data_IF_273101301805
#
_entry.id   IF_273101301805
#
_cell.length_a   1.000
_cell.length_b   1.000
_cell.length_c   1.000
_cell.angle_alpha   90.00
_cell.angle_beta   90.00
_cell.angle_gamma   90.00
#
_symmetry.space_group_name_H-M   'P 1'
#
loop_
_entity.id
_entity.type
_entity.pdbx_description
1 polymer ?
#
# COMPACT_ATOMS: atom_id res chain seq x y z
N UNK A 1 -16.55 37.36 14.72
CA UNK A 1 -17.21 38.53 14.29
C UNK A 1 -15.89 39.69 13.92
N UNK A 2 -15.86 39.92 12.83
CA UNK A 2 -15.34 41.33 12.30
C UNK A 2 -15.88 42.24 11.74
N UNK A 3 -15.69 43.40 12.80
CA UNK A 3 -16.56 44.87 12.14
C UNK A 3 -15.38 46.09 11.88
N UNK A 4 -16.32 46.56 11.05
CA UNK A 4 -15.47 47.78 10.37
C UNK A 4 -16.20 48.67 9.74
N UNK A 5 -15.44 49.59 10.33
CA UNK A 5 -16.43 51.13 10.58
C UNK A 5 -15.44 52.18 10.06
N UNK A 6 -16.30 53.20 9.30
CA UNK A 6 -15.98 54.24 8.16
C UNK A 6 -14.22 54.15 7.88
N UNK A 7 -13.48 54.81 7.49
CA UNK A 7 -12.06 55.06 6.82
C UNK A 7 -12.14 56.70 6.18
N UNK A 8 -10.48 56.23 5.43
CA UNK A 8 -10.86 56.84 4.49
C UNK A 8 -10.56 56.90 3.02
N UNK A 9 -11.16 57.44 2.23
CA UNK A 9 -10.76 56.46 1.00
C UNK A 9 -9.74 57.35 0.11
N UNK A 10 -8.97 56.67 -1.46
CA UNK A 10 -7.94 57.12 -2.10
C UNK A 10 -8.18 58.98 -2.28
N UNK A 11 -9.49 59.31 -2.45
CA UNK A 11 -9.41 61.17 -2.41
C UNK A 11 -9.35 61.54 -1.40
N UNK A 12 -9.31 61.05 -0.16
CA UNK A 12 -9.35 61.74 1.26
C UNK A 12 -10.58 62.17 1.71
N UNK A 13 -11.73 61.35 1.34
CA UNK A 13 -12.77 61.65 1.52
C UNK A 13 -13.59 60.30 2.91
N UNK A 14 -13.92 60.79 3.86
CA UNK A 14 -14.71 60.35 5.25
C UNK A 14 -15.56 59.06 4.65
N UNK A 15 -15.31 57.66 4.39
CA UNK A 15 -16.12 56.27 4.22
C UNK A 15 -17.11 56.61 5.58
N UNK A 16 -18.31 55.59 5.08
CA UNK A 16 -19.43 56.78 5.38
C UNK A 16 -20.80 55.13 5.97
N UNK A 17 -19.96 53.93 6.02
CA UNK A 17 -20.19 52.77 5.82
C UNK A 17 -19.86 51.36 7.45
N UNK A 18 -20.06 50.93 7.90
CA UNK A 18 -19.83 49.91 8.74
C UNK A 18 -20.81 48.46 8.48
N UNK A 19 -19.47 47.88 8.32
CA UNK A 19 -19.77 46.02 7.72
C UNK A 19 -19.89 44.98 8.92
N UNK A 20 -20.63 44.16 9.05
CA UNK A 20 -19.66 43.00 9.59
C UNK A 20 -19.41 41.63 8.78
N UNK A 21 -18.41 40.90 8.72
CA UNK A 21 -17.97 39.84 8.21
C UNK A 21 -18.05 38.66 9.05
N UNK A 22 -19.09 37.70 8.35
CA UNK A 22 -19.96 36.73 8.94
C UNK A 22 -18.55 35.65 8.97
N UNK A 23 -17.91 35.26 9.92
CA UNK A 23 -16.95 33.83 9.25
C UNK A 23 -17.01 32.66 9.01
N UNK A 24 -18.73 32.06 9.17
CA UNK A 24 -19.23 30.93 9.42
C UNK A 24 -19.50 30.97 7.88
N UNK A 25 -20.36 32.11 7.33
CA UNK A 25 -20.73 32.22 5.98
C UNK A 25 -20.07 32.50 5.08
N UNK A 26 -18.83 33.55 5.59
CA UNK A 26 -17.48 34.06 4.77
C UNK A 26 -18.54 34.92 3.57
N UNK A 27 -19.55 35.52 4.37
CA UNK A 27 -20.11 36.99 3.83
C UNK A 27 -20.38 38.26 4.31
N UNK A 28 -20.43 39.64 3.81
CA UNK A 28 -20.61 40.97 4.52
C UNK A 28 -21.55 41.24 4.65
N UNK A 29 -22.11 41.63 5.56
CA UNK A 29 -23.64 42.06 6.39
C UNK A 29 -23.39 43.74 6.49
N UNK A 30 -23.89 44.61 5.44
CA UNK A 30 -23.62 45.99 5.75
C UNK A 30 -24.57 46.52 7.23
N UNK A 31 -24.04 47.37 7.81
CA UNK A 31 -25.32 47.74 8.71
C UNK A 31 -25.31 49.45 8.58
N UNK A 32 -26.28 49.87 8.78
CA UNK A 32 -27.18 51.20 8.81
C UNK A 32 -27.16 51.56 10.33
N UNK A 33 -25.88 51.96 10.20
CA UNK A 33 -25.60 52.52 11.78
C UNK A 33 -25.62 53.98 11.77
N UNK A 34 -25.52 55.07 12.38
CA UNK A 34 -25.71 56.51 12.14
C UNK A 34 -24.33 57.39 11.45
N UNK A 35 -24.50 58.25 11.01
CA UNK A 35 -23.11 58.97 10.50
C UNK A 35 -22.50 59.91 11.33
N UNK A 36 -22.48 59.64 12.37
CA UNK A 36 -22.08 59.96 13.58
C UNK A 36 -21.37 58.58 14.06
N UNK A 37 -21.25 56.97 13.90
CA UNK A 37 -20.77 55.79 13.97
C UNK A 37 -19.68 55.92 12.92
N UNK A 38 -19.99 55.80 11.50
CA UNK A 38 -19.37 55.63 10.40
C UNK A 38 -18.53 56.56 9.68
N UNK A 39 -19.08 57.84 9.74
CA UNK A 39 -18.60 59.36 8.48
C UNK A 39 -17.60 59.57 9.53
N UNK A 40 -15.99 59.18 9.53
CA UNK A 40 -15.65 59.49 10.34
C UNK A 40 -14.05 58.18 9.75
N UNK A 41 -12.79 59.15 10.55
CA UNK A 41 -11.62 58.06 10.37
C UNK A 41 -10.42 58.73 11.58
N UNK A 42 -9.63 57.49 11.50
CA UNK A 42 -8.66 57.60 12.65
C UNK A 42 -9.32 57.74 14.09
N UNK A 43 -10.57 56.75 14.33
CA UNK A 43 -11.20 56.31 15.10
C UNK A 43 -10.67 55.08 15.75
N UNK A 44 -11.02 55.15 17.27
CA UNK A 44 -11.08 53.62 17.68
C UNK A 44 -12.35 53.00 17.22
N UNK A 45 -11.95 51.58 17.48
CA UNK A 45 -13.80 50.73 17.22
C UNK A 45 -13.22 49.38 18.54
N UNK A 46 -14.61 49.49 19.20
CA UNK A 46 -14.19 48.60 20.71
C UNK A 46 -15.42 48.07 20.07
N UNK A 47 -15.58 46.07 20.61
CA UNK A 47 -16.90 46.00 20.50
C UNK A 47 -17.30 44.75 22.02
N UNK A 48 -18.43 44.71 22.73
CA UNK A 48 -18.30 44.34 23.81
C UNK A 48 -19.95 43.24 23.69
N UNK A 49 -19.81 42.03 24.15
CA UNK A 49 -20.74 41.12 23.93
C UNK A 49 -21.52 41.40 25.46
N UNK A 50 -22.83 41.65 25.15
CA UNK A 50 -23.83 41.89 26.41
C UNK A 50 -24.12 40.27 26.92
N UNK A 51 -24.71 39.83 25.51
CA UNK A 51 -25.61 38.70 25.54
C UNK A 51 -25.13 37.30 23.93
N UNK A 52 -25.22 36.51 24.47
CA UNK A 52 -25.70 35.71 22.82
C UNK A 52 -26.24 36.52 21.82
N UNK A 53 -27.47 37.23 22.28
CA UNK A 53 -27.99 37.92 20.84
C UNK A 53 -27.90 39.13 21.30
N UNK A 54 -26.79 40.01 21.85
CA UNK A 54 -26.78 41.94 22.15
C UNK A 54 -25.47 41.83 22.31
N UNK A 55 -24.56 42.36 21.13
CA UNK A 55 -23.57 43.10 21.01
C UNK A 55 -23.49 44.41 20.84
N UNK A 56 -22.64 45.15 21.72
CA UNK A 56 -22.65 46.94 21.61
C UNK A 56 -20.98 47.38 20.68
N UNK A 57 -21.33 48.09 19.78
CA UNK A 57 -19.73 48.93 19.34
C UNK A 57 -19.75 49.79 20.08
N UNK A 58 -18.51 50.31 20.18
CA UNK A 58 -18.32 51.39 20.80
C UNK A 58 -17.53 52.26 20.21
N UNK A 59 -17.41 52.99 19.23
CA UNK A 59 -16.65 54.01 18.53
C UNK A 59 -16.23 55.14 19.25
N UNK A 60 -15.13 55.69 19.35
CA UNK A 60 -14.51 56.82 20.07
C UNK A 60 -13.55 57.39 19.09
N UNK A 61 -13.32 59.13 19.64
CA UNK A 61 -12.42 60.00 18.79
C UNK A 61 -12.86 59.85 17.06
N UNK A 62 -11.72 60.39 16.89
CA UNK A 62 -11.45 60.72 14.84
C UNK A 62 -11.68 61.90 14.13
N UNK A 63 -11.53 61.50 12.97
CA UNK A 63 -11.90 63.21 12.52
C UNK A 63 -13.01 62.62 11.46
N UNK A 64 -13.56 63.96 11.05
CA UNK A 64 -14.45 64.27 9.85
C UNK A 64 -13.63 65.25 9.20
N UNK A 65 -14.66 65.09 7.95
CA UNK A 65 -13.87 66.36 6.62
C UNK A 65 -13.27 67.74 7.18
N UNK A 66 -14.47 68.25 8.12
CA UNK A 66 -14.08 69.38 8.86
C UNK A 66 -13.41 69.25 10.25
N UNK A 67 -11.96 68.09 10.33
CA UNK A 67 -11.70 68.60 11.41
C UNK A 67 -11.83 67.31 12.65
N UNK A 68 -11.30 67.38 13.84
CA UNK A 68 -11.52 66.50 15.20
C UNK A 68 -12.96 65.83 15.13
N UNK A 69 -13.39 65.22 15.53
CA UNK A 69 -14.72 64.74 16.03
C UNK A 69 -14.99 65.28 17.22
N UNK A 70 -16.01 65.82 17.75
CA UNK A 70 -16.58 66.93 19.01
C UNK A 70 -17.79 66.34 19.52
N UNK A 71 -17.52 66.51 21.23
CA UNK A 71 -18.69 66.21 21.71
C UNK A 71 -20.16 66.97 20.86
N UNK A 72 -21.19 66.19 21.03
CA UNK A 72 -21.44 64.38 21.50
C UNK A 72 -20.95 63.58 21.03
N UNK A 73 -20.08 63.27 19.92
CA UNK A 73 -20.12 62.48 19.29
C UNK A 73 -18.33 61.74 19.23
N UNK A 74 -17.69 62.13 20.63
CA UNK A 74 -16.64 61.56 20.66
C UNK A 74 -16.25 60.20 20.84
N UNK A 75 -17.58 59.82 21.62
CA UNK A 75 -17.71 58.43 21.86
C UNK A 75 -19.20 58.40 21.60
N UNK A 76 -19.36 57.16 20.35
CA UNK A 76 -20.93 56.47 20.40
C UNK A 76 -20.76 54.92 20.53
N UNK A 77 -21.78 54.28 21.50
CA UNK A 77 -22.13 53.34 21.30
C UNK A 77 -23.29 52.75 20.88
N UNK A 78 -23.56 51.76 20.21
CA UNK A 78 -24.43 51.43 19.31
C UNK A 78 -24.91 49.98 19.30
N UNK A 79 -26.30 49.65 19.67
CA UNK A 79 -26.52 48.24 20.16
C UNK A 79 -26.75 47.38 18.66
N UNK A 80 -25.79 46.20 18.48
CA UNK A 80 -26.65 45.56 17.88
C UNK A 80 -27.68 43.77 18.11
N UNK A 81 -28.26 43.62 17.68
CA UNK A 81 -29.21 42.79 18.09
C UNK A 81 -29.37 41.82 16.65
N UNK A 82 -28.15 40.39 17.59
CA UNK A 82 -28.35 39.05 16.35
C UNK A 82 -29.60 38.08 16.96
N UNK A 83 -29.70 38.02 15.33
CA UNK A 83 -30.54 36.91 15.57
C UNK A 83 -30.17 35.21 15.29
N UNK A 84 -30.91 34.63 15.59
CA UNK A 84 -30.70 33.08 15.32
C UNK A 84 -30.21 32.35 14.17
N UNK A 85 -30.76 33.81 13.07
CA UNK A 85 -30.46 32.87 11.22
C UNK A 85 -29.02 33.58 11.30
N UNK A 86 -28.48 34.05 11.87
CA UNK A 86 -27.06 34.61 11.65
C UNK A 86 -27.24 35.91 11.11
N UNK A 87 -28.22 36.57 11.02
CA UNK A 87 -28.29 38.44 10.81
C UNK A 87 -28.29 39.16 11.68
N UNK A 88 -28.02 40.55 11.52
CA UNK A 88 -27.73 41.51 12.43
C UNK A 88 -28.15 42.69 12.45
N UNK A 89 -29.37 43.45 13.14
CA UNK A 89 -30.22 44.22 13.06
C UNK A 89 -29.44 45.44 14.27
N UNK A 90 -28.84 46.96 13.86
CA UNK A 90 -29.00 47.56 14.40
C UNK A 90 -29.89 48.28 15.32
N UNK A 91 -29.76 48.64 16.67
CA UNK A 91 -30.90 48.84 17.65
C UNK A 91 -30.15 50.35 17.96
N UNK A 92 -30.14 50.67 19.22
CA UNK A 92 -30.06 52.33 19.81
C UNK A 92 -28.48 52.61 19.71
N UNK A 93 -28.57 53.77 19.60
CA UNK A 93 -27.11 54.58 19.75
C UNK A 93 -27.46 55.80 20.85
N UNK A 94 -26.82 55.63 21.34
CA UNK A 94 -26.59 56.42 22.69
C UNK A 94 -24.47 57.39 22.24
N UNK A 95 -25.21 58.60 22.39
CA UNK A 95 -23.70 59.57 22.24
C UNK A 95 -23.31 59.78 23.58
N UNK A 96 -22.18 60.64 23.72
CA UNK A 96 -21.46 60.97 24.67
C UNK A 96 -22.24 61.61 26.11
N UNK A 97 -23.46 62.11 25.52
CA UNK A 97 -24.16 63.22 26.58
C UNK A 97 -25.07 61.65 27.18
N UNK A 98 -25.76 61.29 26.05
CA UNK A 98 -26.82 60.10 26.45
C UNK A 98 -25.75 59.04 27.26
N UNK A 99 -24.88 58.40 26.80
CA UNK A 99 -24.24 57.81 27.66
C UNK A 99 -24.53 57.86 29.01
N UNK A 100 -24.65 59.19 30.10
CA UNK A 100 -24.07 59.75 31.46
C UNK A 100 -26.12 59.82 31.58
N UNK A 101 -27.00 59.27 31.06
CA UNK A 101 -28.32 59.40 31.44
C UNK A 101 -28.79 58.40 31.95
N UNK A 102 -29.81 58.67 33.47
CA UNK A 102 -30.06 57.38 33.87
C UNK A 102 -30.84 56.40 32.54
N UNK A 103 -31.78 56.51 31.71
CA UNK A 103 -32.08 55.97 30.67
C UNK A 103 -30.91 54.76 30.41
N UNK A 104 -30.05 55.36 30.04
CA UNK A 104 -28.88 54.42 29.35
C UNK A 104 -28.11 53.20 30.90
N UNK A 105 -28.54 53.72 31.46
CA UNK A 105 -27.93 53.41 32.81
C UNK A 105 -28.80 51.68 33.23
N UNK A 106 -29.69 52.56 33.35
CA UNK A 106 -31.04 51.28 33.35
C UNK A 106 -31.04 50.21 32.25
N UNK A 107 -30.93 50.88 30.94
CA UNK A 107 -30.45 49.54 30.28
C UNK A 107 -29.32 48.44 29.96
N UNK A 108 -28.54 49.67 30.41
CA UNK A 108 -27.19 49.07 30.34
C UNK A 108 -27.14 47.85 31.59
N UNK A 109 -28.18 47.95 32.70
CA UNK A 109 -27.84 47.23 34.08
C UNK A 109 -28.87 45.88 33.79
N UNK A 110 -29.99 46.23 33.03
CA UNK A 110 -31.01 45.23 32.09
C UNK A 110 -30.50 44.23 31.36
N UNK A 111 -29.58 45.21 30.42
CA UNK A 111 -28.66 43.75 29.67
C UNK A 111 -27.58 43.26 30.17
N UNK A 112 -26.90 43.28 31.06
CA UNK A 112 -26.16 42.71 32.01
C UNK A 112 -27.06 41.54 33.00
N UNK A 113 -27.67 42.01 33.27
CA UNK A 113 -28.25 40.69 34.38
C UNK A 113 -28.98 40.00 33.00
N UNK A 114 -29.63 40.39 32.52
CA UNK A 114 -30.46 39.36 31.19
C UNK A 114 -28.93 38.84 30.67
N UNK A 115 -28.40 39.49 30.23
CA UNK A 115 -26.77 38.35 29.74
C UNK A 115 -26.81 37.48 30.94
N UNK A 116 -26.27 37.92 32.11
CA UNK A 116 -26.00 36.67 32.92
C UNK A 116 -27.20 35.98 33.25
N UNK A 117 -28.47 36.06 33.14
CA UNK A 117 -29.05 34.85 33.36
C UNK A 117 -29.51 33.97 32.28
N UNK A 118 -28.78 34.45 30.84
CA UNK A 118 -28.95 33.87 29.66
C UNK A 118 -28.14 32.73 29.84
N UNK A 119 -26.21 32.96 30.25
CA UNK A 119 -25.47 32.09 30.71
C UNK A 119 -25.96 31.60 31.40
N UNK A 120 -26.50 31.61 32.83
CA UNK A 120 -26.57 30.44 33.33
C UNK A 120 -27.45 29.32 33.23
N UNK A 121 -28.74 30.09 32.46
CA UNK A 121 -29.04 28.87 32.14
C UNK A 121 -29.15 28.60 30.80
N UNK A 122 -28.43 28.54 29.88
CA UNK A 122 -28.00 27.86 28.52
C UNK A 122 -26.58 26.90 28.83
N UNK A 123 -25.63 27.61 29.44
CA UNK A 123 -24.45 26.83 29.59
C UNK A 123 -23.96 26.77 31.18
N UNK A 124 -24.87 26.90 32.15
CA UNK A 124 -24.08 26.10 33.12
C UNK A 124 -25.05 25.22 33.75
N UNK A 125 -26.76 25.39 33.11
CA UNK A 125 -27.35 24.06 33.66
C UNK A 125 -26.94 22.76 32.84
N UNK A 126 -27.14 21.80 33.21
CA UNK A 126 -27.17 20.35 32.35
C UNK A 126 -28.44 20.39 31.64
N UNK A 127 -28.15 20.51 30.51
CA UNK A 127 -29.46 19.56 29.09
C UNK A 127 -30.06 18.46 29.87
N UNK A 128 -31.16 18.54 30.88
CA UNK A 128 -31.26 17.75 30.89
C UNK A 128 -31.59 16.53 30.63
N UNK A 129 -32.05 16.40 29.33
CA UNK A 129 -32.16 15.48 28.47
C UNK A 129 -30.91 14.75 27.57
N UNK A 130 -30.01 15.83 27.74
CA UNK A 130 -28.77 15.03 26.74
C UNK A 130 -27.83 14.74 27.19
N UNK A 131 -28.05 14.43 28.73
CA UNK A 131 -26.96 13.82 29.45
C UNK A 131 -27.20 12.23 29.49
N UNK A 132 -28.14 12.03 29.57
CA UNK A 132 -28.85 10.28 29.76
C UNK A 132 -28.01 9.71 28.55
N UNK A 133 -28.57 10.72 27.03
CA UNK A 133 -28.59 9.69 26.12
C UNK A 133 -27.22 9.76 25.56
N UNK A 134 -25.99 10.86 25.80
CA UNK A 134 -24.57 10.87 26.02
C UNK A 134 -24.29 10.02 26.70
N UNK A 135 -24.58 9.46 27.90
CA UNK A 135 -23.55 8.32 28.89
C UNK A 135 -24.07 7.26 28.73
N UNK A 136 -25.38 6.73 28.11
CA UNK A 136 -25.63 5.63 27.53
C UNK A 136 -25.16 5.36 25.81
N UNK A 137 -24.89 6.20 25.13
CA UNK A 137 -23.68 6.37 24.07
C UNK A 137 -22.56 6.11 24.19
N UNK A 138 -21.75 6.54 25.26
CA UNK A 138 -20.79 6.35 25.86
C UNK A 138 -20.39 5.04 26.42
N UNK A 139 -21.48 4.42 27.66
CA UNK A 139 -21.58 3.07 27.94
C UNK A 139 -21.61 2.18 26.64
N UNK A 140 -22.68 2.51 25.33
CA UNK A 140 -22.65 1.58 24.36
C UNK A 140 -21.13 1.76 23.19
N UNK A 141 -20.38 2.63 23.50
CA UNK A 141 -19.43 2.69 22.37
C UNK A 141 -18.12 1.77 23.47
N UNK A 142 -18.35 2.19 24.74
CA UNK A 142 -17.06 1.82 25.67
C UNK A 142 -17.06 -0.22 25.42
N UNK A 143 -18.58 -0.71 25.72
CA UNK A 143 -19.19 -1.84 25.11
C UNK A 143 -18.35 -2.31 23.87
N UNK A 144 -18.72 -2.02 22.69
CA UNK A 144 -18.06 -2.39 21.82
C UNK A 144 -16.70 -2.05 21.37
N UNK A 145 -15.79 -1.08 21.90
CA UNK A 145 -14.98 -1.06 22.19
C UNK A 145 -14.08 -2.52 22.78
N UNK A 146 -14.71 -2.82 23.97
CA UNK A 146 -14.42 -3.73 24.66
C UNK A 146 -14.52 -5.42 23.89
N UNK A 147 -15.74 -5.23 22.87
CA UNK A 147 -15.88 -6.52 21.80
C UNK A 147 -14.63 -6.48 21.10
N UNK A 148 -14.41 -5.46 20.40
CA UNK A 148 -13.45 -5.59 19.61
C UNK A 148 -12.08 -5.80 20.02
N UNK A 149 -11.90 -4.77 21.14
CA UNK A 149 -10.48 -5.87 21.87
C UNK A 149 -10.54 -7.25 21.86
N UNK A 150 -11.36 -7.83 22.22
CA UNK A 150 -11.68 -9.06 22.07
C UNK A 150 -11.51 -10.12 20.90
N UNK A 151 -12.11 -9.41 19.97
CA UNK A 151 -12.29 -9.71 18.56
C UNK A 151 -10.63 -9.72 18.11
N UNK A 152 -9.92 -8.63 18.21
CA UNK A 152 -8.57 -8.65 18.10
C UNK A 152 -7.66 -9.38 18.63
N UNK A 153 -7.69 -9.18 19.76
CA UNK A 153 -6.56 -10.44 20.65
C UNK A 153 -6.90 -12.16 19.76
N UNK A 154 -8.38 -12.45 19.56
CA UNK A 154 -8.39 -13.57 18.77
C UNK A 154 -7.91 -13.85 17.66
N UNK A 155 -7.97 -12.99 16.90
CA UNK A 155 -7.24 -12.63 15.14
C UNK A 155 -5.84 -12.93 15.36
N UNK A 156 -5.06 -12.22 16.62
CA UNK A 156 -3.84 -12.39 16.62
C UNK A 156 -3.27 -13.84 17.17
N UNK A 157 -3.92 -14.69 17.64
CA UNK A 157 -3.76 -15.94 18.29
C UNK A 157 -3.66 -16.42 17.00
N UNK A 158 -5.23 -16.34 16.25
CA UNK A 158 -5.51 -17.51 15.10
C UNK A 158 -4.29 -17.05 13.99
N UNK A 159 -3.37 -15.75 13.79
CA UNK A 159 -2.48 -15.37 13.25
C UNK A 159 -1.05 -16.00 13.35
N UNK A 160 -0.93 -16.25 14.69
CA UNK A 160 0.18 -16.43 15.38
C UNK A 160 0.10 -18.14 15.07
N UNK A 161 -0.81 -19.05 15.34
CA UNK A 161 -1.26 -20.29 14.71
C UNK A 161 -0.72 -20.69 13.23
N UNK A 162 -1.64 -19.56 12.30
CA UNK A 162 -0.82 -20.15 11.36
C UNK A 162 0.60 -19.77 10.70
N UNK A 163 1.25 -18.86 11.36
CA UNK A 163 2.46 -18.20 11.14
C UNK A 163 3.14 -19.69 11.48
N UNK A 164 3.50 -20.36 12.88
CA UNK A 164 3.71 -21.32 12.81
C UNK A 164 3.50 -22.71 12.42
N UNK A 165 2.36 -22.99 11.96
CA UNK A 165 1.61 -23.46 10.67
C UNK A 165 3.02 -23.57 9.49
N UNK A 166 3.16 -22.35 8.97
CA UNK A 166 3.92 -22.24 8.26
C UNK A 166 5.29 -22.14 7.76
N UNK A 167 5.88 -21.92 9.33
CA UNK A 167 7.36 -22.13 9.30
C UNK A 167 7.42 -23.53 9.71
N UNK A 168 6.59 -24.54 10.31
CA UNK A 168 7.08 -25.71 9.96
C UNK A 168 6.71 -26.73 8.97
N UNK A 169 6.31 -25.87 7.55
CA UNK A 169 5.41 -26.48 6.29
C UNK A 169 7.19 -25.97 5.74
N UNK A 170 7.29 -25.02 6.03
CA UNK A 170 8.48 -24.64 4.93
C UNK A 170 9.99 -25.19 5.70
N UNK A 171 9.70 -26.04 7.10
CA UNK A 171 11.19 -26.70 7.55
C UNK A 171 10.85 -28.13 6.63
N UNK A 172 9.86 -28.80 6.67
CA UNK A 172 9.17 -29.94 6.27
C UNK A 172 9.88 -30.30 4.55
N UNK A 173 9.52 -28.95 4.05
CA UNK A 173 10.03 -28.56 2.19
C UNK A 173 11.48 -28.62 2.14
N UNK A 174 12.22 -27.84 3.15
CA UNK A 174 13.42 -27.93 3.11
C UNK A 174 14.05 -29.44 3.37
N UNK A 175 13.50 -30.56 4.05
CA UNK A 175 14.14 -31.50 4.34
C UNK A 175 13.35 -32.30 3.01
N UNK A 176 12.87 -31.81 2.73
CA UNK A 176 12.46 -32.99 1.55
C UNK A 176 13.46 -32.26 0.56
N UNK A 177 13.64 -31.60 0.05
CA UNK A 177 15.01 -30.92 -0.84
C UNK A 177 15.99 -31.04 -0.43
N UNK A 178 16.83 -31.34 0.80
CA UNK A 178 17.67 -32.04 1.03
C UNK A 178 17.85 -33.50 0.56
N UNK A 179 16.57 -34.08 1.13
CA UNK A 179 16.50 -35.57 0.50
C UNK A 179 16.42 -35.65 -0.82
N UNK A 180 15.78 -34.79 -1.82
CA UNK A 180 15.81 -34.67 -3.43
C UNK A 180 17.45 -34.93 -3.82
N UNK A 181 17.85 -33.52 -3.27
CA UNK A 181 19.02 -33.33 -3.46
C UNK A 181 20.14 -34.74 -2.70
N UNK A 182 20.03 -35.19 -2.02
CA UNK A 182 20.45 -37.24 -1.91
C UNK A 182 20.49 -37.78 -2.67
N UNK A 183 19.20 -37.81 -3.31
CA UNK A 183 18.49 -38.79 -4.07
C UNK A 183 19.17 -38.35 -5.17
N UNK A 184 19.43 -37.66 -5.72
CA UNK A 184 19.91 -36.94 -7.31
C UNK A 184 21.55 -37.04 -7.28
N UNK A 185 21.80 -36.97 -5.97
CA UNK A 185 23.50 -37.24 -5.96
C UNK A 185 23.73 -38.89 -6.24
N UNK A 186 22.91 -39.83 -5.44
CA UNK A 186 23.22 -41.16 -5.80
C UNK A 186 23.14 -41.59 -7.16
N UNK A 187 22.16 -41.10 -7.80
CA UNK A 187 21.63 -41.20 -9.09
C UNK A 187 22.71 -41.13 -9.71
N UNK A 188 23.28 -39.63 -10.30
CA UNK A 188 24.74 -39.17 -11.03
C UNK A 188 25.63 -40.26 -10.85
N UNK A 189 26.15 -40.87 -9.43
CA UNK A 189 27.14 -41.51 -9.27
C UNK A 189 26.85 -42.74 -9.96
N UNK A 190 25.23 -43.35 -9.63
CA UNK A 190 25.42 -45.14 -10.68
C UNK A 190 25.23 -44.63 -11.90
N UNK A 191 24.89 -43.56 -12.02
CA UNK A 191 24.90 -42.96 -14.02
C UNK A 191 26.65 -43.17 -14.25
N UNK A 192 27.26 -42.45 -13.53
CA UNK A 192 28.51 -42.41 -13.77
C UNK A 192 29.52 -43.58 -13.62
N UNK A 193 29.15 -44.71 -13.04
CA UNK A 193 29.41 -46.21 -13.10
C UNK A 193 28.83 -47.28 -14.41
N UNK A 194 27.26 -46.71 -14.30
CA UNK A 194 27.29 -47.14 -15.45
C UNK A 194 28.00 -47.01 -16.63
N UNK A 195 27.95 -45.49 -17.02
CA UNK A 195 29.03 -44.83 -17.97
C UNK A 195 30.46 -45.48 -17.61
N UNK A 196 31.03 -45.69 -16.89
CA UNK A 196 32.59 -46.28 -16.82
C UNK A 196 31.83 -48.04 -16.98
N UNK A 197 31.24 -48.67 -16.94
CA UNK A 197 31.24 -50.21 -17.28
C UNK A 197 30.89 -50.14 -18.71
N UNK A 198 30.23 -49.52 -19.03
CA UNK A 198 29.84 -49.39 -20.76
C UNK A 198 31.10 -49.28 -21.25
N UNK A 199 32.23 -47.91 -21.12
CA UNK A 199 33.54 -47.64 -21.67
C UNK A 199 34.47 -48.90 -21.61
N UNK A 200 34.22 -49.76 -20.34
CA UNK A 200 34.96 -51.20 -20.06
C UNK A 200 34.54 -52.16 -21.02
N UNK A 201 33.61 -52.31 -21.50
CA UNK A 201 32.73 -53.70 -22.27
C UNK A 201 32.79 -52.99 -23.79
N UNK A 202 32.96 -51.90 -24.04
CA UNK A 202 32.99 -51.26 -25.22
C UNK A 202 34.86 -51.64 -25.70
N UNK A 203 35.37 -51.86 -24.36
CA UNK A 203 37.20 -52.08 -24.56
C UNK A 203 37.18 -53.63 -24.90
N UNK A 204 36.43 -54.39 -24.45
CA UNK A 204 36.43 -55.97 -23.95
C UNK A 204 35.91 -56.20 -25.53
N UNK A 205 34.99 -55.38 -26.67
CA UNK A 205 34.13 -56.07 -27.23
C UNK A 205 35.33 -56.14 -28.84
N UNK A 206 35.88 -54.27 -28.35
CA UNK A 206 36.72 -53.84 -29.59
C UNK A 206 38.09 -54.97 -29.31
N UNK A 207 38.75 -55.00 -28.35
CA UNK A 207 39.86 -56.49 -27.87
C UNK A 207 39.42 -57.65 -28.62
N UNK A 208 38.02 -58.22 -28.53
CA UNK A 208 37.79 -59.30 -28.70
C UNK A 208 37.44 -59.49 -30.27
N UNK A 209 37.16 -58.49 -30.83
CA UNK A 209 36.80 -58.32 -32.29
C UNK A 209 37.98 -58.01 -32.90
N UNK A 210 39.41 -57.91 -32.32
CA UNK A 210 41.14 -57.68 -33.11
C UNK A 210 41.31 -59.35 -32.64
N UNK A 211 40.90 -60.20 -31.43
CA UNK A 211 41.40 -61.48 -31.48
C UNK A 211 40.76 -62.49 -32.42
N UNK A 212 39.12 -62.08 -32.74
CA UNK A 212 38.33 -62.73 -33.67
C UNK A 212 39.27 -62.62 -35.25
N UNK A 213 39.51 -61.35 -35.61
CA UNK A 213 40.43 -60.61 -36.56
C UNK A 213 42.02 -61.74 -36.55
N UNK A 214 42.22 -62.10 -35.73
CA UNK A 214 43.92 -62.83 -36.10
C UNK A 214 43.93 -63.92 -36.78
N UNK A 215 42.55 -64.44 -35.42
CA UNK A 215 42.01 -66.20 -35.59
C UNK A 215 41.67 -66.14 -37.56
N UNK A 216 40.95 -65.41 -37.89
CA UNK A 216 40.33 -65.56 -38.84
C UNK A 216 41.51 -65.46 -40.21
N UNK A 217 42.67 -64.64 -39.81
CA UNK A 217 43.65 -64.65 -40.93
C UNK A 217 44.39 -65.99 -40.41
N UNK A 218 44.78 -66.63 -39.71
CA UNK A 218 45.68 -67.94 -39.28
C UNK A 218 44.63 -69.22 -39.98
N UNK A 219 43.51 -68.65 -39.92
CA UNK A 219 42.20 -69.99 -40.37
C UNK A 219 42.50 -69.83 -41.93
N UNK A 220 42.34 -68.30 -42.50
CA UNK A 220 42.69 -68.51 -44.13
C UNK A 220 44.60 -68.67 -44.36
N UNK A 221 45.24 -68.19 -43.92
CA UNK A 221 46.31 -68.78 -43.90
C UNK A 221 46.55 -70.32 -43.97
N UNK A 222 45.88 -70.73 -42.96
CA UNK A 222 45.93 -72.46 -43.04
C UNK A 222 45.20 -72.89 -44.16
N UNK A 223 44.22 -72.70 -44.07
CA UNK A 223 42.96 -73.08 -45.42
C UNK A 223 43.63 -72.90 -46.86
N UNK A 224 44.84 -71.54 -47.28
CA UNK A 224 45.31 -71.76 -47.62
C UNK A 224 46.19 -72.87 -47.94
N UNK A 225 47.18 -73.39 -47.22
CA UNK A 225 47.84 -74.41 -47.03
C UNK A 225 47.29 -75.36 -47.06
N UNK A 226 46.27 -75.90 -47.33
CA UNK A 226 45.36 -77.12 -47.75
C UNK A 226 44.80 -77.35 -49.18
N UNK A 227 44.49 -75.92 -49.62
CA UNK A 227 44.27 -75.25 -50.95
C UNK A 227 45.02 -76.58 -52.06
N UNK A 228 44.57 -77.82 -52.50
CA UNK A 228 45.17 -78.59 -53.27
C UNK A 228 45.28 -77.92 -54.98
N UNK A 229 46.07 -77.84 -55.26
CA UNK A 229 46.51 -77.48 -56.94
C UNK A 229 46.47 -78.29 -57.82
N UNK A 230 45.68 -78.43 -59.03
CA UNK A 230 45.90 -79.43 -60.12
C UNK A 230 46.86 -80.02 -60.59
N UNK A 231 48.38 -79.05 -59.96
CA UNK A 231 49.44 -79.92 -60.56
C UNK A 231 50.34 -80.68 -59.48
N UNK A 232 50.12 -80.73 -58.59
CA UNK A 232 49.81 -81.16 -57.13
C UNK A 232 49.83 -82.60 -57.03
N UNK A 233 48.94 -83.08 -58.08
CA UNK A 233 48.83 -84.32 -58.02
C UNK A 233 49.32 -85.16 -59.18
N UNK A 234 50.22 -86.25 -59.49
CA UNK A 234 50.84 -86.68 -60.83
C UNK A 234 50.21 -88.09 -60.72
N UNK A 235 49.25 -88.45 -61.26
CA UNK A 235 48.92 -89.54 -62.07
C UNK A 235 49.75 -90.72 -62.63
N UNK A 236 49.77 -91.76 -62.15
CA UNK A 236 50.82 -93.40 -62.37
C UNK A 236 49.60 -94.30 -62.97
N UNK A 237 50.25 -94.57 -63.94
CA UNK A 237 49.28 -95.93 -64.76
C UNK A 237 48.83 -96.85 -63.87
N UNK A 238 49.00 -96.82 -62.81
CA UNK A 238 48.84 -98.18 -62.18
C UNK A 238 47.65 -98.23 -61.42
N UNK A 239 46.90 -99.52 -61.81
CA UNK A 239 45.06 -99.54 -61.77
C UNK A 239 45.18 -100.68 -60.24
N UNK A 240 44.80 -100.06 -59.18
CA UNK A 240 44.78 -100.24 -58.13
C UNK A 240 43.20 -101.54 -58.08
N UNK A 241 42.35 -101.07 -59.06
CA UNK A 241 41.57 -102.20 -58.79
C UNK A 241 40.07 -101.32 -60.06
N UNK A 242 39.41 -102.41 -60.73
CA UNK A 242 38.79 -102.14 -61.66
C UNK A 242 36.95 -102.06 -61.19
N UNK A 243 36.55 -101.22 -60.75
CA UNK A 243 34.83 -101.27 -60.51
C UNK A 243 34.15 -101.13 -61.77
N UNK A 244 32.75 -101.52 -61.75
CA UNK A 244 32.14 -101.34 -62.93
C UNK A 244 31.50 -100.31 -63.51
N UNK A 245 32.16 -98.75 -63.08
CA UNK A 245 32.17 -98.03 -63.82
C UNK A 245 33.40 -96.94 -63.79
N UNK A 246 34.34 -97.41 -62.96
CA UNK A 246 35.37 -96.87 -63.56
C UNK A 246 36.74 -97.47 -63.28
N UNK A 247 38.23 -97.04 -63.30
CA UNK A 247 39.70 -97.59 -63.49
C UNK A 247 39.93 -96.63 -62.05
N UNK A 248 40.47 -97.33 -60.66
CA UNK A 248 40.96 -96.68 -59.43
C UNK A 248 42.51 -96.87 -59.95
N UNK A 249 43.11 -95.36 -60.01
CA UNK A 249 44.10 -95.50 -60.73
C UNK A 249 45.46 -94.80 -59.11
N UNK A 250 46.65 -95.17 -59.20
CA UNK A 250 47.08 -94.66 -57.90
C UNK A 250 47.92 -93.38 -58.77
N UNK A 251 47.47 -91.91 -58.16
CA UNK A 251 48.56 -90.91 -57.96
C UNK A 251 49.29 -90.77 -57.41
N UNK A 252 50.28 -90.03 -57.35
CA UNK A 252 51.54 -89.34 -56.12
C UNK A 252 50.87 -88.04 -55.67
N UNK A 253 50.46 -88.09 -54.84
CA UNK A 253 50.31 -86.36 -54.00
C UNK A 253 51.33 -86.30 -53.15
N UNK A 254 52.06 -85.53 -53.34
CA UNK A 254 53.50 -84.97 -51.96
C UNK A 254 54.03 -86.17 -51.49
N UNK A 255 54.45 -87.20 -52.26
CA UNK A 255 55.53 -88.29 -52.26
C UNK A 255 54.29 -89.25 -51.05
N UNK A 256 53.21 -89.52 -51.27
CA UNK A 256 52.19 -90.50 -50.56
C UNK A 256 51.67 -91.02 -51.77
N UNK A 257 51.19 -92.59 -51.82
CA UNK A 257 50.45 -92.80 -52.74
C UNK A 257 48.98 -92.75 -52.57
N UNK A 258 47.95 -92.34 -53.22
CA UNK A 258 46.49 -92.14 -52.89
C UNK A 258 45.91 -92.55 -54.08
N UNK A 259 44.64 -93.41 -53.78
CA UNK A 259 43.66 -93.85 -54.78
C UNK A 259 43.17 -92.60 -55.42
N UNK A 260 42.93 -92.50 -56.79
CA UNK A 260 42.44 -91.37 -57.24
C UNK A 260 41.47 -92.22 -58.61
#
# INVERSE_FOLDING_TARGET
MLVISGGMDKNKDTLDDCWIFNIIQHSWIKLAVPHSVSKRCGHSLSVFIMSPHCVWIITAGGAVHNGPVTNPNIAMVTELVLDSNGGCLVGDTYDSNLMTSEEYKKKYQQQLQTGRRIWLEEYQKPRKGDTANIEQTVQTLMKNLEAKQKELEESKKEAQVFHQQMEQKEREEAEKDQEIRRYRHQLQKKDRKNQEALRQKDIVILEKDRELQEKDRELRESQDHWSINKDEVTLIKEELGRGSYAVVTVGIFRGLRVAV
#
